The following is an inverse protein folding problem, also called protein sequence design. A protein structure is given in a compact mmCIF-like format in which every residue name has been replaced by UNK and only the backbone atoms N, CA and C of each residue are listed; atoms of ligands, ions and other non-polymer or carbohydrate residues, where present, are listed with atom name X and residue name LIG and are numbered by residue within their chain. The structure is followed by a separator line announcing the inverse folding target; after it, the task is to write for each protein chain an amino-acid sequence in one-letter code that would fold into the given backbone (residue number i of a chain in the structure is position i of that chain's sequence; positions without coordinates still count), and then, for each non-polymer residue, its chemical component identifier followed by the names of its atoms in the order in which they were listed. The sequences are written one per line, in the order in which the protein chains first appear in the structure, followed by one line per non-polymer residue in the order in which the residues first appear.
data_IF_109329512925
#
_entry.id   IF_109329512925
#
_cell.length_a   1.000
_cell.length_b   1.000
_cell.length_c   1.000
_cell.angle_alpha   90.00
_cell.angle_beta   90.00
_cell.angle_gamma   90.00
#
_symmetry.space_group_name_H-M   'P 1'
#
loop_
_entity.id
_entity.type
_entity.pdbx_description
1 polymer ?
#
# COMPACT_ATOMS: atom_id res chain seq x y z
N UNK A 1 -1.28 -22.88 -12.88
CA UNK A 1 -1.64 -22.08 -11.73
C UNK A 1 -1.94 -20.30 -11.67
N UNK A 2 -3.03 -19.88 -11.04
CA UNK A 2 -3.38 -18.76 -11.63
C UNK A 2 -3.12 -17.82 -10.05
N UNK A 3 -1.93 -17.27 -9.82
CA UNK A 3 -1.58 -16.19 -8.53
C UNK A 3 -2.31 -15.29 -8.85
N UNK A 4 -2.54 -14.81 -9.88
CA UNK A 4 -3.79 -13.20 -9.97
C UNK A 4 -4.91 -13.46 -9.08
N UNK A 5 -5.24 -14.41 -9.96
CA UNK A 5 -6.88 -15.27 -9.54
C UNK A 5 -7.17 -15.21 -7.85
N UNK A 6 -5.61 -15.87 -6.92
CA UNK A 6 -5.91 -16.09 -5.68
C UNK A 6 -5.87 -14.65 -5.08
N UNK A 7 -4.43 -13.86 -5.22
CA UNK A 7 -3.98 -12.45 -5.27
C UNK A 7 -5.73 -11.47 -5.12
N UNK A 8 -6.36 -11.20 -6.14
CA UNK A 8 -7.45 -10.71 -6.54
C UNK A 8 -8.38 -10.99 -5.79
N UNK A 9 -8.60 -12.17 -5.19
CA UNK A 9 -9.66 -12.61 -4.50
C UNK A 9 -9.68 -12.75 -2.87
N UNK A 10 -8.53 -12.57 -2.28
CA UNK A 10 -8.22 -12.14 -1.14
C UNK A 10 -8.42 -11.18 -1.10
N UNK A 11 -8.07 -9.93 -2.34
CA UNK A 11 -8.06 -8.40 -2.31
C UNK A 11 -9.35 -8.35 -3.61
N UNK A 12 -10.28 -8.00 -2.88
CA UNK A 12 -11.87 -7.49 -4.10
C UNK A 12 -12.00 -6.56 -4.63
N UNK A 13 -11.39 -5.58 -2.89
CA UNK A 13 -11.37 -4.40 -2.63
C UNK A 13 -10.79 -3.36 -3.56
N UNK A 14 -9.38 -4.03 -4.55
CA UNK A 14 -8.44 -3.36 -5.42
C UNK A 14 -8.26 -4.56 -6.26
N UNK A 15 -9.80 -3.45 -7.10
CA UNK A 15 -9.75 -4.12 -8.57
C UNK A 15 -8.91 -4.36 -9.69
N UNK A 16 -7.66 -2.85 -9.41
CA UNK A 16 -6.57 -2.73 -10.29
C UNK A 16 -5.32 -3.85 -10.42
N UNK A 17 -5.43 -4.61 -9.45
CA UNK A 17 -4.43 -6.22 -9.09
C UNK A 17 -4.91 -6.84 -10.17
N UNK A 18 -6.28 -6.72 -11.05
CA UNK A 18 -6.20 -7.46 -12.35
C UNK A 18 -4.99 -7.10 -13.37
N UNK A 19 -4.96 -5.86 -13.46
CA UNK A 19 -3.88 -5.04 -14.76
C UNK A 19 -2.20 -5.27 -14.76
N UNK A 20 -2.24 -6.00 -13.02
CA UNK A 20 -0.54 -6.55 -12.48
C UNK A 20 -0.41 -7.68 -13.10
N UNK A 21 0.77 -7.86 -13.91
CA UNK A 21 1.47 -8.67 -14.34
C UNK A 21 1.97 -9.57 -12.75
N UNK A 22 2.02 -10.56 -13.02
CA UNK A 22 1.99 -11.90 -11.45
C UNK A 22 2.85 -13.17 -11.89
N UNK A 23 3.41 -13.09 -13.06
CA UNK A 23 4.42 -14.02 -14.04
C UNK A 23 5.27 -14.50 -13.51
N UNK A 24 6.22 -13.34 -13.24
CA UNK A 24 7.89 -13.01 -12.15
C UNK A 24 7.42 -13.30 -10.48
N UNK A 25 6.14 -13.10 -9.95
CA UNK A 25 6.20 -13.17 -8.57
C UNK A 25 6.25 -14.54 -8.46
N UNK A 26 7.36 -14.85 -7.59
CA UNK A 26 8.11 -16.02 -6.85
C UNK A 26 7.90 -16.15 -5.16
N UNK A 27 6.73 -16.88 -5.09
CA UNK A 27 6.30 -16.67 -3.47
C UNK A 27 6.52 -17.91 -2.64
N UNK A 28 7.01 -18.25 -1.97
CA UNK A 28 6.92 -19.34 -0.76
C UNK A 28 5.29 -19.74 -0.36
N UNK A 29 4.10 -18.72 -0.62
CA UNK A 29 2.90 -18.80 -0.25
C UNK A 29 2.22 -19.54 -1.20
N UNK A 30 2.65 -19.75 -2.26
CA UNK A 30 2.04 -20.53 -3.84
C UNK A 30 1.24 -21.64 -3.45
N UNK A 31 1.83 -22.58 -2.29
CA UNK A 31 0.72 -24.07 -2.04
C UNK A 31 -0.23 -23.36 -1.13
N UNK A 32 -0.55 -22.75 -0.62
CA UNK A 32 -1.26 -21.53 0.04
C UNK A 32 -2.26 -20.80 -0.71
N UNK A 33 -1.77 -19.95 -1.46
CA UNK A 33 -2.80 -19.52 -2.49
C UNK A 33 -3.59 -20.03 -3.21
N UNK A 34 -2.78 -21.33 -3.77
CA UNK A 34 -4.01 -21.94 -4.79
C UNK A 34 -4.44 -23.25 -4.45
N UNK A 35 -4.47 -23.43 -2.57
CA UNK A 35 -5.73 -24.32 -1.89
C UNK A 35 -6.62 -22.93 -1.64
N UNK A 36 -6.65 -21.94 -1.14
CA UNK A 36 -7.44 -20.59 -1.37
C UNK A 36 -8.11 -20.34 -2.33
N UNK A 37 -7.53 -20.15 -3.60
CA UNK A 37 -7.87 -19.62 -4.79
C UNK A 37 -9.05 -20.56 -5.11
N UNK A 38 -9.04 -22.37 -4.74
CA UNK A 38 -9.68 -23.05 -4.85
C UNK A 38 -11.37 -23.28 -4.03
N UNK A 39 -10.77 -22.53 -2.77
CA UNK A 39 -12.22 -22.66 -1.77
C UNK A 39 -13.57 -21.52 -2.29
N UNK A 40 -14.16 -21.47 -1.71
CA UNK A 40 -14.94 -20.66 -1.50
C UNK A 40 -14.95 -18.96 -0.83
N UNK A 41 -14.21 -19.29 -0.08
CA UNK A 41 -13.55 -17.98 0.85
C UNK A 41 -13.32 -16.65 -0.22
N UNK A 42 -13.66 -15.52 0.24
CA UNK A 42 -13.20 -14.44 -0.06
C UNK A 42 -13.36 -13.17 0.43
N UNK A 43 -11.49 -12.30 0.25
CA UNK A 43 -11.43 -11.44 1.02
C UNK A 43 -10.33 -11.68 1.92
N UNK A 44 -9.50 -10.52 2.98
CA UNK A 44 -8.59 -10.76 3.52
C UNK A 44 -8.59 -11.32 4.64
N UNK A 45 -10.39 -10.98 5.20
CA UNK A 45 -10.77 -11.78 6.60
C UNK A 45 -10.68 -13.38 6.58
N UNK A 46 -11.58 -13.63 5.44
CA UNK A 46 -11.70 -15.08 4.99
C UNK A 46 -10.38 -15.65 4.81
N UNK A 47 -9.44 -15.09 4.07
CA UNK A 47 -8.19 -15.92 3.73
C UNK A 47 -7.36 -16.07 5.37
N UNK A 48 -7.46 -15.10 5.93
CA UNK A 48 -6.72 -15.10 7.38
C UNK A 48 -7.65 -16.65 8.31
N UNK A 49 -9.33 -16.42 8.28
CA UNK A 49 -9.82 -17.52 8.71
C UNK A 49 -8.96 -18.85 8.06
N UNK A 50 -8.77 -18.73 6.58
CA UNK A 50 -8.16 -19.78 5.35
C UNK A 50 -7.11 -20.39 6.33
N UNK A 51 -6.00 -19.34 6.54
CA UNK A 51 -5.03 -19.64 7.17
C UNK A 51 -4.61 -20.79 8.16
N UNK A 52 -5.70 -20.01 9.29
CA UNK A 52 -5.72 -20.65 10.90
C UNK A 52 -6.46 -21.49 11.02
N UNK A 53 -7.70 -22.13 9.70
CA UNK A 53 -8.21 -23.32 10.03
C UNK A 53 -7.21 -24.62 9.41
N UNK A 54 -6.07 -24.08 8.52
CA UNK A 54 -5.04 -24.89 7.96
C UNK A 54 -4.11 -25.00 9.07
N UNK A 55 -3.98 -24.79 9.93
CA UNK A 55 -3.10 -24.91 11.07
C UNK A 55 -1.85 -23.90 10.67
N UNK A 56 -2.42 -23.03 9.90
CA UNK A 56 -0.94 -21.62 9.94
C UNK A 56 -1.22 -20.57 10.78
N UNK A 57 0.01 -20.22 10.98
CA UNK A 57 -0.21 -18.76 12.24
C UNK A 57 -0.43 -17.85 11.18
N UNK A 58 -1.26 -17.02 12.02
CA UNK A 58 -1.54 -15.77 11.82
C UNK A 58 -0.73 -14.67 11.16
N UNK A 59 0.50 -14.83 11.50
CA UNK A 59 1.85 -13.83 11.11
C UNK A 59 2.09 -14.14 9.65
N UNK A 60 1.51 -15.28 9.28
CA UNK A 60 1.66 -16.21 7.61
C UNK A 60 0.72 -14.59 6.86
N UNK A 61 -0.14 -14.64 7.11
CA UNK A 61 -0.87 -13.24 6.70
C UNK A 61 -0.13 -12.32 6.42
N UNK A 62 0.61 -11.28 7.47
CA UNK A 62 1.26 -10.39 7.15
C UNK A 62 2.13 -10.48 6.43
N UNK A 63 3.28 -11.37 6.40
CA UNK A 63 4.23 -11.89 5.77
C UNK A 63 3.77 -11.94 4.18
N UNK A 64 2.70 -12.74 4.33
CA UNK A 64 2.11 -12.85 2.74
C UNK A 64 1.96 -10.95 1.71
N UNK A 65 0.96 -10.50 3.15
CA UNK A 65 1.05 -8.84 2.32
C UNK A 65 1.97 -8.10 2.31
N UNK A 66 3.00 -8.62 3.13
CA UNK A 66 4.49 -7.80 2.66
C UNK A 66 5.16 -8.16 1.71
N UNK A 67 5.18 -9.57 1.26
CA UNK A 67 5.87 -10.30 -0.17
C UNK A 67 5.44 -9.89 -1.34
N UNK A 68 4.06 -9.41 -1.48
CA UNK A 68 2.69 -8.96 -2.28
C UNK A 68 3.07 -6.90 -2.35
N UNK A 69 3.11 -6.45 -1.15
CA UNK A 69 4.16 -5.12 -1.54
C UNK A 69 5.54 -5.30 -2.36
N UNK A 70 6.40 -6.02 -1.80
CA UNK A 70 7.66 -5.69 -2.08
C UNK A 70 7.51 -6.31 -3.39
N UNK A 71 6.96 -7.32 -4.25
CA UNK A 71 6.88 -7.01 -5.55
C UNK A 71 6.41 -6.00 -6.08
N UNK A 72 5.12 -5.68 -5.61
CA UNK A 72 4.74 -4.35 -6.39
C UNK A 72 5.31 -3.32 -6.68
N UNK A 73 6.79 -2.70 -5.14
CA UNK A 73 7.37 -1.90 -5.47
C UNK A 73 8.73 -2.22 -6.74
N UNK A 74 8.85 -3.73 -6.57
CA UNK A 74 10.25 -3.75 -7.06
C UNK A 74 9.85 -3.68 -8.47
N UNK A 75 8.29 -4.08 -8.96
CA UNK A 75 8.09 -4.17 -10.49
C UNK A 75 8.02 -2.57 -10.67
N UNK A 76 7.61 -1.65 -10.34
CA UNK A 76 7.60 -0.09 -10.17
C UNK A 76 9.47 0.12 -10.02
N UNK A 77 10.00 -0.11 -9.23
CA UNK A 77 11.07 0.72 -9.09
C UNK A 77 12.08 0.12 -10.02
N UNK A 78 12.25 -1.00 -10.45
CA UNK A 78 12.66 -1.62 -11.81
C UNK A 78 12.81 -1.64 -12.84
N UNK A 79 11.32 -1.73 -13.16
CA UNK A 79 10.71 -2.20 -14.50
C UNK A 79 9.72 -0.87 -14.96
N UNK A 80 9.81 0.26 -14.19
CA UNK A 80 9.01 1.07 -14.40
C UNK A 80 7.25 0.96 -14.70
N UNK A 81 6.64 0.09 -14.34
CA UNK A 81 5.22 -0.47 -14.23
C UNK A 81 4.27 0.45 -13.57
N UNK A 82 3.50 0.90 -14.31
CA UNK A 82 2.61 2.20 -13.36
C UNK A 82 1.49 1.50 -13.32
N UNK A 83 0.75 0.15 -13.76
CA UNK A 83 -0.25 -0.79 -13.49
C UNK A 83 -0.12 -0.91 -11.74
N UNK A 84 0.81 -0.99 -11.01
CA UNK A 84 1.19 -1.75 -9.68
C UNK A 84 1.20 -0.31 -8.58
N UNK A 85 1.25 0.70 -9.39
CA UNK A 85 1.24 2.20 -8.42
C UNK A 85 0.17 2.32 -7.59
N UNK A 86 -1.07 2.19 -7.98
CA UNK A 86 -2.47 2.27 -7.12
C UNK A 86 -2.76 1.17 -6.45
N UNK A 87 -1.90 -0.01 -6.78
CA UNK A 87 -2.10 -1.74 -6.16
C UNK A 87 -1.15 -1.13 -4.80
N UNK A 88 0.31 -0.56 -5.01
CA UNK A 88 0.98 -0.08 -4.11
C UNK A 88 0.61 0.74 -3.11
N UNK A 89 0.12 1.73 -3.42
CA UNK A 89 -0.59 2.36 -2.18
C UNK A 89 -1.58 1.68 -1.32
N UNK A 90 -2.51 1.32 -1.81
CA UNK A 90 -3.82 0.58 -1.27
C UNK A 90 -3.37 -0.69 -0.69
N UNK A 91 -2.49 -1.43 -1.18
CA UNK A 91 -2.01 -2.58 -0.15
C UNK A 91 -1.34 -2.06 0.90
N UNK A 92 -0.12 -1.23 0.82
CA UNK A 92 0.92 -0.84 2.04
C UNK A 92 -0.71 -0.50 3.25
N UNK A 93 -1.51 0.52 2.42
CA UNK A 93 -2.88 0.66 4.12
C UNK A 93 -3.31 -0.35 4.37
N UNK A 94 -3.67 -1.54 3.50
CA UNK A 94 -3.81 -2.56 3.82
C UNK A 94 -3.13 -3.49 5.02
N UNK A 95 -1.78 -3.34 4.51
CA UNK A 95 -0.97 -3.63 5.39
C UNK A 95 -0.68 -3.05 6.72
N UNK A 96 -0.77 -1.75 6.95
CA UNK A 96 -0.79 -0.98 7.98
C UNK A 96 -2.07 -1.46 9.25
N UNK A 97 -3.19 -1.73 8.49
CA UNK A 97 -4.28 -1.90 9.41
C UNK A 97 -3.99 -3.31 9.99
N UNK A 98 -3.81 -4.35 9.11
CA UNK A 98 -4.02 -5.72 9.35
C UNK A 98 -2.57 -5.88 10.90
N UNK A 99 -1.72 -4.98 10.25
CA UNK A 99 -0.23 -5.29 11.56
C UNK A 99 -0.89 -4.52 12.35
N UNK A 100 -1.23 -3.24 13.04
CA UNK A 100 -2.08 -2.74 13.82
C UNK A 100 -3.10 -3.65 14.64
N UNK A 101 -3.99 -4.29 13.55
CA UNK A 101 -5.25 -4.84 14.26
C UNK A 101 -4.82 -6.29 15.16
N UNK A 102 -3.24 -7.24 14.40
CA UNK A 102 -2.40 -7.40 15.42
C UNK A 102 -1.37 -7.72 16.32
N UNK A 103 -1.14 -6.85 16.69
CA UNK A 103 -0.11 -6.35 17.83
C UNK A 103 1.34 -6.25 16.98
N UNK A 104 1.08 -5.85 15.57
CA UNK A 104 2.58 -6.12 15.26
C UNK A 104 3.36 -4.67 14.61
N UNK A 105 2.63 -3.77 16.09
CA UNK A 105 3.09 -1.99 15.62
C UNK A 105 4.65 -1.93 15.08
N UNK A 106 5.24 -2.73 16.13
CA UNK A 106 6.91 -2.68 15.46
C UNK A 106 7.33 -3.17 14.18
N UNK A 107 6.33 -4.02 13.61
CA UNK A 107 7.07 -4.60 11.97
C UNK A 107 6.02 -3.21 11.02
N UNK A 108 4.96 -2.95 11.67
CA UNK A 108 4.73 -1.87 10.95
C UNK A 108 5.44 -0.36 10.99
N UNK A 109 6.21 -0.15 12.12
CA UNK A 109 7.21 0.88 12.15
C UNK A 109 8.13 0.50 11.06
N UNK A 110 8.89 -0.55 10.73
CA UNK A 110 10.06 -1.29 10.24
C UNK A 110 9.73 -0.94 8.70
N UNK A 111 8.75 -1.30 8.31
CA UNK A 111 7.70 -1.41 6.99
C UNK A 111 7.77 0.00 6.85
N UNK A 112 6.77 0.68 7.14
CA UNK A 112 6.94 2.33 6.62
C UNK A 112 8.36 2.81 7.56
N UNK A 113 8.97 2.95 7.88
CA UNK A 113 10.27 3.50 7.51
C UNK A 113 10.79 3.21 6.05
N UNK A 114 10.97 1.75 5.63
CA UNK A 114 11.85 1.67 4.77
C UNK A 114 10.85 2.08 3.50
N UNK A 115 10.11 1.74 3.48
CA UNK A 115 8.97 1.77 2.33
C UNK A 115 8.15 2.79 2.14
N UNK A 116 8.22 4.17 2.82
CA UNK A 116 7.54 5.55 2.87
C UNK A 116 7.73 5.83 1.55
N UNK A 117 9.30 6.26 1.33
CA UNK A 117 9.76 7.10 0.05
C UNK A 117 9.24 6.57 -1.25
N UNK A 118 8.66 4.88 -1.29
CA UNK A 118 8.79 4.43 -2.81
C UNK A 118 6.72 5.16 -3.36
N UNK A 119 6.55 5.31 -2.08
CA UNK A 119 4.67 5.90 -2.36
C UNK A 119 4.69 7.95 -2.90
N UNK A 120 5.97 8.76 -1.92
CA UNK A 120 5.95 9.59 -2.49
C UNK A 120 6.53 9.44 -3.58
N UNK A 121 7.63 9.13 -3.84
CA UNK A 121 8.02 8.41 -5.67
C UNK A 121 6.88 8.55 -6.56
N UNK A 122 6.00 7.84 -6.24
CA UNK A 122 4.88 7.71 -7.00
C UNK A 122 4.11 8.86 -7.25
N UNK A 123 3.89 9.88 -6.31
CA UNK A 123 2.95 11.06 -6.58
C UNK A 123 2.79 11.60 -8.00
N UNK A 124 4.08 12.07 -8.59
CA UNK A 124 3.97 12.37 -10.14
C UNK A 124 2.93 11.62 -10.94
N UNK A 125 3.62 10.20 -11.33
CA UNK A 125 2.01 9.70 -11.93
C UNK A 125 0.88 9.26 -11.39
N UNK A 126 0.69 9.68 -10.36
CA UNK A 126 -0.56 9.90 -9.68
C UNK A 126 -1.68 10.86 -10.25
N UNK A 127 -0.52 11.84 -9.78
CA UNK A 127 -1.07 13.29 -10.13
C UNK A 127 -0.68 13.51 -12.21
N UNK A 128 -0.52 12.30 -12.81
CA UNK A 128 -0.58 12.57 -14.18
C UNK A 128 -1.94 11.77 -14.79
N UNK A 129 -1.81 10.49 -14.13
CA UNK A 129 -2.66 8.89 -14.77
C UNK A 129 -4.16 9.28 -14.37
N UNK A 130 -4.54 9.63 -12.80
CA UNK A 130 -5.70 9.80 -12.56
C UNK A 130 -6.59 11.56 -12.50
N UNK A 131 -7.64 10.73 -12.45
CA UNK A 131 -8.52 12.08 -12.74
C UNK A 131 -8.32 13.14 -11.07
N UNK A 132 -8.59 14.44 -11.07
CA UNK A 132 -8.25 15.79 -10.32
C UNK A 132 -8.74 15.16 -8.75
N UNK A 133 -9.61 14.26 -8.90
CA UNK A 133 -10.69 13.86 -7.31
C UNK A 133 -9.79 12.69 -6.84
N UNK A 134 -9.73 12.03 -7.64
CA UNK A 134 -8.75 10.58 -6.59
C UNK A 134 -7.26 11.24 -6.60
N UNK A 135 -6.44 11.40 -7.60
CA UNK A 135 -5.07 11.58 -7.55
C UNK A 135 -5.14 12.53 -6.15
N UNK A 136 -5.91 13.84 -5.85
CA UNK A 136 -5.94 14.70 -4.46
C UNK A 136 -6.21 13.87 -3.61
N UNK A 137 -6.94 12.90 -3.58
CA UNK A 137 -6.99 11.87 -2.18
C UNK A 137 -6.13 10.94 -1.61
N UNK A 138 -5.01 10.53 -2.87
CA UNK A 138 -4.05 9.78 -2.75
C UNK A 138 -2.96 10.86 -2.52
N UNK A 139 -2.71 11.46 -3.35
CA UNK A 139 -1.72 12.22 -2.51
C UNK A 139 -1.90 12.98 -1.24
N UNK A 140 -3.09 13.65 -0.90
CA UNK A 140 -2.92 13.52 0.43
C UNK A 140 -3.22 12.37 1.69
N UNK A 141 -3.20 11.15 0.91
CA UNK A 141 -3.37 10.09 2.25
C UNK A 141 -1.71 9.98 2.07
N UNK A 142 -0.82 10.05 0.89
CA UNK A 142 0.78 9.92 0.67
C UNK A 142 1.32 11.03 1.74
N UNK A 143 0.75 12.03 1.44
CA UNK A 143 1.71 13.43 2.17
C UNK A 143 1.37 13.01 3.83
N UNK A 144 -0.25 12.66 4.13
CA UNK A 144 -0.41 12.57 5.66
C UNK A 144 0.26 11.30 6.16
N UNK A 145 0.90 10.58 5.52
CA UNK A 145 1.71 9.40 6.00
C UNK A 145 3.01 10.13 6.59
N UNK A 146 3.60 11.10 5.38
CA UNK A 146 4.87 11.51 5.81
C UNK A 146 4.85 12.52 7.02
N UNK A 147 3.93 12.96 7.31
CA UNK A 147 3.79 14.02 8.24
C UNK A 147 3.58 12.81 9.33
N UNK A 148 2.66 11.98 9.82
CA UNK A 148 3.07 10.43 10.65
C UNK A 148 4.65 10.04 10.67
N UNK A 149 5.08 9.91 9.18
CA UNK A 149 6.99 9.41 9.65
C UNK A 149 7.57 10.59 10.17
N UNK A 150 7.53 11.90 9.95
CA UNK A 150 8.06 13.09 10.67
C UNK A 150 7.91 13.42 11.99
N UNK A 151 7.40 12.58 12.53
CA UNK A 151 6.46 13.18 14.01
C UNK A 151 6.88 11.63 14.40
N UNK A 152 7.20 10.59 13.91
CA UNK A 152 7.50 9.23 14.79
C UNK A 152 8.91 8.58 14.14
N UNK A 153 9.42 9.50 13.36
CA UNK A 153 11.22 9.16 13.12
C UNK A 153 12.11 10.59 13.68
N UNK A 154 13.16 10.38 14.03
CA UNK A 154 14.02 11.46 14.30
C UNK A 154 14.82 12.17 12.39
N UNK A 155 14.85 11.07 12.10
CA UNK A 155 15.98 11.35 10.76
C UNK A 155 15.17 12.41 10.06
N UNK A 156 16.62 13.42 9.49
CA UNK A 156 15.87 14.27 8.72
C UNK A 156 15.51 13.85 7.20
N UNK A 157 15.83 12.50 6.35
CA UNK A 157 15.18 12.18 5.38
C UNK A 157 13.83 12.11 5.73
N UNK A 158 12.53 11.70 7.12
CA UNK A 158 11.10 12.24 6.91
C UNK A 158 10.77 13.41 6.59
N UNK A 159 11.74 14.70 6.76
CA UNK A 159 11.34 16.07 6.65
C UNK A 159 11.37 16.21 5.61
N UNK A 160 12.48 15.83 4.48
CA UNK A 160 12.95 15.83 3.17
C UNK A 160 11.28 14.77 2.66
N UNK A 161 11.15 13.79 2.50
CA UNK A 161 9.93 12.97 1.61
C UNK A 161 8.79 14.27 2.54
N UNK A 162 8.40 14.13 3.97
CA UNK A 162 7.27 15.43 3.41
C UNK A 162 7.26 16.80 2.74
N UNK A 163 8.67 17.27 3.13
CA UNK A 163 8.16 18.66 1.79
C UNK A 163 7.70 17.95 0.36
N UNK A 164 8.80 16.85 -0.29
CA UNK A 164 8.51 16.33 -1.34
C UNK A 164 7.10 16.09 -1.51
N UNK A 165 6.54 15.59 -0.69
CA UNK A 165 5.09 15.17 -0.65
C UNK A 165 4.06 16.61 -0.46
N UNK A 166 4.07 17.29 0.09
CA UNK A 166 3.86 18.58 0.00
C UNK A 166 4.00 19.53 -1.13
N UNK A 167 5.27 19.32 -1.79
CA UNK A 167 5.06 20.06 -2.87
C UNK A 167 3.92 19.23 -4.30
N UNK A 168 4.49 18.50 -4.30
CA UNK A 168 3.56 17.47 -4.85
C UNK A 168 2.15 17.39 -5.29
N UNK A 169 1.71 17.45 -3.62
CA UNK A 169 0.19 17.92 -3.49
C UNK A 169 -0.20 19.13 -3.89
N UNK A 170 0.67 19.91 -3.76
CA UNK A 170 0.40 22.16 -4.10
C UNK A 170 0.59 21.92 -5.10
N UNK A 171 1.03 21.60 -6.15
CA UNK A 171 1.38 21.35 -7.65
C UNK A 171 -0.05 20.50 -8.06
N UNK A 172 -0.51 19.53 -8.28
CA UNK A 172 -1.43 18.78 -8.34
C UNK A 172 -2.55 19.70 -7.99
N UNK A 173 -2.98 20.27 -6.74
CA UNK A 173 -4.37 21.28 -6.29
C UNK A 173 -4.04 22.29 -6.95
N UNK A 174 -3.02 23.14 -7.52
CA UNK A 174 -2.79 24.64 -8.06
C UNK A 174 -3.35 23.88 -9.62
N UNK A 175 -3.11 23.04 -10.24
CA UNK A 175 -3.63 22.27 -11.81
C UNK A 175 -4.66 22.29 -11.38
N UNK A 176 -5.52 21.27 -10.63
CA UNK A 176 -6.81 21.46 -10.73
C UNK A 176 -7.94 22.41 -9.70
N UNK A 177 -7.07 23.51 -9.78
CA UNK A 177 -8.16 24.51 -8.49
C UNK A 177 -8.79 23.87 -7.24
N UNK A 178 -8.30 23.43 -6.80
CA UNK A 178 -8.78 22.81 -5.63
C UNK A 178 -8.12 24.12 -4.44
N UNK A 179 -8.76 24.74 -3.81
CA UNK A 179 -8.40 25.69 -2.70
C UNK A 179 -8.20 25.15 -1.30
N UNK A 180 -8.00 24.05 -1.03
CA UNK A 180 -7.96 23.47 0.34
C UNK A 180 -6.65 23.41 0.42
N UNK A 181 -6.04 23.83 1.61
CA UNK A 181 -4.70 24.07 1.91
C UNK A 181 -4.24 23.06 2.20
N UNK A 182 -2.66 22.60 1.59
CA UNK A 182 -2.16 21.69 2.23
C UNK A 182 -1.70 22.00 3.76
N UNK A 183 -1.97 20.57 4.67
CA UNK A 183 -1.82 20.26 6.04
C UNK A 183 -0.19 20.36 6.24
N UNK A 184 0.30 21.05 7.45
CA UNK A 184 1.78 20.82 7.91
C UNK A 184 2.16 20.11 9.20
N UNK A 185 0.86 19.56 9.73
CA UNK A 185 1.23 18.59 10.92
C UNK A 185 -0.26 17.77 10.15
N UNK A 186 0.14 16.69 11.29
CA UNK A 186 -0.89 15.50 10.99
C UNK A 186 -2.57 15.99 11.66
N UNK A 187 -3.25 15.72 11.25
CA UNK A 187 -4.72 16.31 11.88
C UNK A 187 -4.25 15.24 13.07
N UNK A 188 -4.68 15.29 14.64
CA UNK A 188 -5.48 15.05 15.49
C UNK A 188 -6.39 14.53 14.84
N UNK A 189 -7.08 13.37 14.80
CA UNK A 189 -8.30 13.02 14.64
C UNK A 189 -8.95 13.14 16.15
N UNK A 190 -10.05 14.20 16.14
CA UNK A 190 -10.68 14.36 17.77
C UNK A 190 -11.61 12.62 17.95
N UNK A 191 -11.06 12.26 18.81
CA UNK A 191 -11.81 10.95 19.26
C UNK A 191 -12.99 10.84 19.09
#
# INVERSE_FOLDING_TARGET
MNIKEAVVKIFPEIPELKDVDFSQYATPYTPLLTKFEKSDGKGLLEFQRFVEENGGERAVVGRFIISLLQYLLIRYRRYGEQEVIIPSVKIFITLKGWLIENDYERDWLNIFHNFLGYLVDMMPHIAESEDCGMANAYLTLIHSLTLEAKETFSEEYFQELAATAAKHLRDLREKCSIETPVPEKKRKNPC
#
